data_IF_341263602696
#
_entry.id   IF_341263602696
#
_cell.length_a   1.000
_cell.length_b   1.000
_cell.length_c   1.000
_cell.angle_alpha   90.00
_cell.angle_beta   90.00
_cell.angle_gamma   90.00
#
_symmetry.space_group_name_H-M   'P 1'
#
loop_
_entity.id
_entity.type
_entity.pdbx_description
1 polymer ?
#
# COMPACT_ATOMS: atom_id res chain seq x y z
N UNK A 1 -1.51 30.89 18.50
CA UNK A 1 -2.01 29.12 17.82
C UNK A 1 -0.62 28.90 17.46
N UNK A 2 0.20 27.82 18.05
CA UNK A 2 1.76 26.73 17.95
C UNK A 2 1.14 26.37 16.29
N UNK A 3 2.83 26.12 15.64
CA UNK A 3 2.82 25.64 14.38
C UNK A 3 2.34 24.45 14.70
N UNK A 4 1.98 23.30 13.51
CA UNK A 4 1.45 21.85 13.75
C UNK A 4 2.01 21.30 12.30
N UNK A 5 3.13 20.86 12.88
CA UNK A 5 3.85 20.03 11.43
C UNK A 5 2.57 19.15 10.69
N UNK A 6 1.79 19.10 10.40
CA UNK A 6 1.36 17.69 9.73
C UNK A 6 1.88 16.70 8.84
N UNK A 7 2.80 17.56 7.98
CA UNK A 7 3.79 16.84 7.19
C UNK A 7 4.53 15.78 7.99
N UNK A 8 4.96 15.90 9.06
CA UNK A 8 6.25 14.78 10.15
C UNK A 8 4.81 13.90 10.70
N UNK A 9 3.29 14.75 10.63
CA UNK A 9 2.33 13.62 11.47
C UNK A 9 2.61 12.34 10.08
N UNK A 10 1.81 12.79 8.94
CA UNK A 10 1.74 12.17 7.81
C UNK A 10 2.82 10.75 7.66
N UNK A 11 3.80 11.51 7.61
CA UNK A 11 5.15 10.50 7.58
C UNK A 11 4.74 9.16 8.70
N UNK A 12 4.66 9.63 9.80
CA UNK A 12 4.58 8.88 11.00
C UNK A 12 3.99 8.01 10.81
N UNK A 13 2.37 8.97 10.07
CA UNK A 13 1.23 7.96 10.43
C UNK A 13 1.51 6.86 9.09
N UNK A 14 2.08 6.95 7.85
CA UNK A 14 2.23 6.17 6.95
C UNK A 14 3.08 4.95 7.44
N UNK A 15 4.24 5.45 8.08
CA UNK A 15 5.15 4.26 8.36
C UNK A 15 4.40 2.92 9.29
N UNK A 16 3.57 4.22 10.20
CA UNK A 16 2.66 3.29 11.43
C UNK A 16 1.80 2.15 10.53
N UNK A 17 1.19 2.49 9.35
CA UNK A 17 0.51 1.71 8.29
C UNK A 17 0.95 0.89 8.00
N UNK A 18 2.70 1.12 7.41
CA UNK A 18 3.54 -0.30 6.94
C UNK A 18 3.27 -1.25 7.66
N UNK A 19 4.20 -0.93 9.24
CA UNK A 19 4.64 -1.41 10.37
C UNK A 19 3.39 -2.47 10.35
N UNK A 20 2.42 -2.08 10.84
CA UNK A 20 1.33 -2.77 10.73
C UNK A 20 0.56 -3.73 10.26
N UNK A 21 0.76 -3.18 8.02
CA UNK A 21 0.84 -4.33 7.48
C UNK A 21 1.12 -5.80 7.47
N UNK A 22 3.27 -4.91 7.98
CA UNK A 22 3.96 -6.12 7.74
C UNK A 22 3.56 -7.09 8.99
N UNK A 23 3.32 -6.88 10.41
CA UNK A 23 3.05 -7.38 11.15
C UNK A 23 1.79 -8.12 11.35
N UNK A 24 0.71 -7.66 10.64
CA UNK A 24 -0.68 -8.51 10.40
C UNK A 24 -0.51 -9.92 9.21
N UNK A 25 0.46 -9.71 7.78
CA UNK A 25 1.17 -10.51 7.44
C UNK A 25 2.04 -11.62 8.34
N UNK A 26 3.20 -11.14 9.12
CA UNK A 26 3.66 -12.23 9.74
C UNK A 26 2.90 -12.90 10.95
N UNK A 27 2.05 -12.33 11.59
CA UNK A 27 1.09 -13.29 12.50
C UNK A 27 0.10 -14.39 11.55
N UNK A 28 -0.15 -13.38 10.55
CA UNK A 28 -0.72 -14.67 9.74
C UNK A 28 -0.19 -15.60 8.94
N UNK A 29 1.10 -15.57 8.93
CA UNK A 29 1.99 -16.82 8.39
C UNK A 29 2.50 -16.22 6.58
N UNK A 30 1.91 -15.33 6.35
CA UNK A 30 1.57 -14.90 4.63
C UNK A 30 2.46 -13.98 4.04
N UNK A 31 2.67 -14.49 3.02
CA UNK A 31 4.19 -13.68 2.29
C UNK A 31 3.60 -13.35 1.30
N UNK A 32 2.39 -13.28 0.37
CA UNK A 32 1.70 -12.96 -0.52
C UNK A 32 0.43 -13.29 -0.52
N UNK A 33 -0.48 -11.55 -0.52
CA UNK A 33 -1.95 -11.62 -0.08
C UNK A 33 -2.38 -10.92 -1.59
N UNK A 34 -3.20 -11.83 -2.57
CA UNK A 34 -3.75 -11.09 -3.28
C UNK A 34 -5.28 -10.19 -2.50
N UNK A 35 -5.01 -9.38 -3.33
CA UNK A 35 -5.67 -7.98 -2.68
C UNK A 35 -7.54 -7.44 -3.41
N UNK A 36 -7.06 -8.45 -4.83
CA UNK A 36 -8.65 -8.68 -5.86
C UNK A 36 -9.63 -9.08 -5.13
N UNK A 37 -10.96 -8.73 -5.34
CA UNK A 37 -12.36 -9.72 -4.70
C UNK A 37 -12.42 -10.60 -4.47
N UNK A 38 -12.59 -10.38 -3.25
CA UNK A 38 -13.36 -11.84 -2.69
C UNK A 38 -14.84 -11.38 -2.31
N UNK A 39 -15.68 -12.32 -2.78
CA UNK A 39 -17.41 -12.10 -2.60
C UNK A 39 -17.42 -11.79 -1.29
N UNK A 40 -18.09 -10.53 -1.24
CA UNK A 40 -18.98 -9.97 -0.06
C UNK A 40 -17.79 -8.97 0.76
N UNK A 41 -16.69 -8.96 0.24
CA UNK A 41 -15.57 -7.79 1.24
C UNK A 41 -15.77 -6.23 0.54
N UNK A 42 -16.13 -5.56 1.29
CA UNK A 42 -15.47 -3.94 1.05
C UNK A 42 -14.48 -3.91 1.49
N UNK A 43 -13.44 -3.04 0.40
CA UNK A 43 -12.19 -2.74 0.25
C UNK A 43 -11.42 -3.08 -0.08
N UNK A 44 -11.11 -1.78 -1.41
CA UNK A 44 -10.25 -1.98 -2.45
C UNK A 44 -8.86 -1.09 -1.92
N UNK A 45 -7.99 -1.56 -2.60
CA UNK A 45 -6.58 -0.66 -1.88
C UNK A 45 -6.09 -0.16 -3.18
N UNK A 46 -6.04 1.55 -2.43
CA UNK A 46 -6.05 2.41 -3.70
C UNK A 46 -4.81 2.90 -3.52
N UNK A 47 -3.33 3.61 -4.28
CA UNK A 47 -2.14 4.10 -4.03
C UNK A 47 -2.02 5.47 -5.30
N UNK A 48 -1.49 6.66 -4.31
CA UNK A 48 -0.65 7.14 -5.86
C UNK A 48 0.36 7.15 -5.56
N UNK A 49 1.19 6.86 -7.07
CA UNK A 49 2.61 6.82 -7.23
C UNK A 49 2.85 7.70 -7.96
N UNK A 50 4.52 7.97 -8.17
CA UNK A 50 4.93 8.92 -9.34
C UNK A 50 5.72 7.53 -10.25
N UNK A 51 5.65 7.82 -11.44
CA UNK A 51 6.68 7.28 -12.36
C UNK A 51 8.34 7.66 -12.36
N UNK A 52 9.10 6.38 -12.49
CA UNK A 52 10.52 6.44 -11.82
C UNK A 52 10.44 7.46 -13.14
N UNK A 53 11.98 8.79 -12.90
CA UNK A 53 12.21 9.56 -13.72
C UNK A 53 11.31 11.05 -14.37
N UNK A 54 10.08 10.44 -13.78
CA UNK A 54 9.24 11.71 -14.36
C UNK A 54 8.46 12.15 -13.13
N UNK A 55 7.59 13.77 -13.69
CA UNK A 55 6.72 14.08 -12.15
C UNK A 55 5.30 13.94 -12.54
N UNK A 56 5.14 12.71 -13.52
CA UNK A 56 4.18 12.18 -13.61
C UNK A 56 3.65 11.31 -12.46
N UNK A 57 2.43 11.56 -12.36
CA UNK A 57 1.63 10.78 -11.21
C UNK A 57 0.53 9.89 -11.24
N UNK A 58 -0.07 8.45 -10.81
CA UNK A 58 -0.69 7.76 -11.23
C UNK A 58 -1.38 7.39 -10.19
N UNK A 59 -2.71 7.06 -10.39
CA UNK A 59 -3.39 6.05 -9.21
C UNK A 59 -3.80 4.85 -9.67
N UNK A 60 -3.54 3.87 -8.81
CA UNK A 60 -3.28 2.09 -8.84
C UNK A 60 -3.98 1.67 -7.88
N UNK A 61 -5.02 0.97 -8.55
CA UNK A 61 -5.46 0.01 -7.70
C UNK A 61 -4.85 -1.36 -6.83
N UNK A 62 -3.85 -1.26 -5.97
CA UNK A 62 -3.71 -2.40 -5.04
C UNK A 62 -4.03 -3.82 -5.44
N UNK A 63 -3.11 -4.70 -6.38
CA UNK A 63 -3.78 -6.25 -6.84
C UNK A 63 -3.06 -7.02 -5.85
N UNK A 64 -2.02 -6.84 -5.50
CA UNK A 64 -1.01 -7.91 -4.44
C UNK A 64 -0.24 -6.91 -3.25
N UNK A 65 -0.29 -7.52 -2.59
CA UNK A 65 0.76 -7.35 -1.72
C UNK A 65 1.90 -8.75 -1.67
N UNK A 66 2.91 -8.19 -0.92
CA UNK A 66 4.26 -9.76 -0.55
C UNK A 66 4.39 -8.75 0.35
N UNK A 67 5.43 -9.47 1.26
CA UNK A 67 6.53 -9.25 2.43
C UNK A 67 7.37 -10.46 1.48
N UNK A 68 8.86 -9.77 1.32
CA UNK A 68 10.01 -10.20 1.43
C UNK A 68 11.26 -9.63 2.19
N UNK A 69 11.45 -10.74 2.92
CA UNK A 69 11.76 -10.12 4.29
C UNK A 69 11.37 -9.39 4.97
N UNK A 70 11.86 -8.00 5.32
CA UNK A 70 10.98 -6.54 5.98
C UNK A 70 10.89 -6.10 5.18
N UNK A 71 10.91 -6.18 3.60
CA UNK A 71 9.89 -5.26 2.77
C UNK A 71 8.89 -5.29 2.07
N UNK A 72 8.31 -4.41 2.18
CA UNK A 72 6.72 -4.43 1.94
C UNK A 72 6.69 -4.11 0.47
N UNK A 73 6.29 -4.87 -0.64
CA UNK A 73 6.04 -5.11 -2.04
C UNK A 73 4.32 -4.73 -2.57
N UNK A 74 4.52 -4.57 -3.73
CA UNK A 74 3.12 -4.57 -4.21
C UNK A 74 2.79 -4.45 -5.40
N UNK A 75 1.53 -4.50 -6.51
CA UNK A 75 1.41 -4.69 -7.70
C UNK A 75 0.08 -3.91 -7.89
N UNK A 76 0.02 -2.57 -8.49
CA UNK A 76 -0.90 -1.82 -9.08
C UNK A 76 -0.86 -2.25 -10.31
N UNK A 77 -2.65 -2.00 -10.53
CA UNK A 77 -3.01 -1.80 -11.61
C UNK A 77 -4.03 -0.65 -11.71
N UNK A 78 -3.79 0.08 -13.05
CA UNK A 78 -3.38 1.72 -13.71
C UNK A 78 -5.14 1.32 -13.86
N UNK A 79 -5.41 2.87 -14.27
CA UNK A 79 -6.76 3.11 -14.65
C UNK A 79 -7.04 2.80 -16.38
N UNK A 80 -6.30 2.43 -16.85
CA UNK A 80 -6.06 1.41 -18.35
C UNK A 80 -6.26 0.17 -17.90
N UNK A 81 -6.42 -0.13 -17.04
CA UNK A 81 -6.44 -1.99 -16.45
C UNK A 81 -5.91 -2.81 -16.52
N UNK A 82 -3.93 -2.18 -17.08
CA UNK A 82 -2.94 -2.98 -17.19
C UNK A 82 -2.43 -3.28 -15.74
N UNK A 83 -1.86 -4.31 -15.66
CA UNK A 83 -1.10 -4.67 -13.88
C UNK A 83 0.32 -4.76 -14.18
N UNK A 84 1.02 -4.28 -13.02
CA UNK A 84 2.39 -4.27 -12.84
C UNK A 84 3.29 -5.68 -13.30
N UNK A 85 3.79 -6.04 -13.95
CA UNK A 85 4.97 -6.77 -14.45
C UNK A 85 5.32 -6.92 -13.26
N UNK A 86 6.39 -6.41 -12.70
CA UNK A 86 7.51 -6.26 -11.91
C UNK A 86 7.02 -5.85 -10.51
N UNK A 87 7.24 -6.56 -8.67
CA UNK A 87 6.86 -6.06 -8.29
C UNK A 87 7.80 -4.47 -7.24
N UNK A 88 7.06 -3.69 -6.94
CA UNK A 88 7.56 -2.60 -6.81
C UNK A 88 7.30 -2.21 -5.04
N UNK A 89 8.52 -1.31 -4.48
CA UNK A 89 8.65 -1.56 -2.92
C UNK A 89 7.20 -0.20 -2.50
N UNK A 90 6.75 -0.74 -1.39
CA UNK A 90 5.75 0.01 -0.81
C UNK A 90 6.24 1.38 0.26
N UNK A 91 6.89 1.97 -0.45
CA UNK A 91 8.19 2.80 0.51
C UNK A 91 7.88 4.65 -0.49
N UNK A 92 7.55 5.42 0.48
CA UNK A 92 7.53 7.46 0.17
C UNK A 92 8.72 7.61 -0.39
N UNK A 93 9.96 7.00 0.09
CA UNK A 93 11.31 7.48 -0.55
C UNK A 93 11.20 6.91 -1.65
N UNK A 94 10.74 5.57 -2.40
CA UNK A 94 10.94 4.97 -3.71
C UNK A 94 9.56 6.20 -4.75
N UNK A 95 8.26 5.90 -4.58
CA UNK A 95 7.14 6.22 -5.76
C UNK A 95 6.21 6.72 -4.74
N UNK A 96 5.83 6.14 -3.71
CA UNK A 96 4.32 6.00 -3.12
C UNK A 96 3.94 7.39 -2.50
N UNK A 97 2.68 8.12 -2.55
CA UNK A 97 2.39 9.42 -1.85
C UNK A 97 2.36 8.84 -0.57
N UNK A 98 2.78 9.26 1.24
CA UNK A 98 2.54 8.96 1.88
C UNK A 98 0.74 8.79 2.42
N UNK A 99 0.27 9.71 1.33
CA UNK A 99 -0.99 9.64 2.35
C UNK A 99 -2.32 9.04 1.69
N UNK A 100 -1.54 7.80 1.15
CA UNK A 100 -2.86 6.87 -0.01
C UNK A 100 -2.56 5.38 0.78
N UNK A 101 -1.66 4.96 1.87
CA UNK A 101 -1.29 3.64 2.55
C UNK A 101 -2.57 3.12 3.30
N UNK A 102 -3.27 3.77 3.84
CA UNK A 102 -4.17 3.85 4.76
C UNK A 102 -5.56 2.54 4.16
N UNK A 103 -5.91 2.79 2.89
CA UNK A 103 -6.42 1.86 2.42
C UNK A 103 -6.03 0.74 2.02
N UNK A 104 -4.68 0.31 2.05
CA UNK A 104 -4.17 -0.51 1.71
C UNK A 104 -4.00 -1.45 3.14
N UNK A 105 -4.02 -0.65 4.17
CA UNK A 105 -3.80 -1.36 5.41
C UNK A 105 -5.21 -1.86 5.67
N UNK A 106 -6.47 -1.09 5.45
CA UNK A 106 -7.51 -1.70 5.30
C UNK A 106 -7.98 -2.95 4.87
N UNK A 107 -7.56 -2.94 3.31
CA UNK A 107 -7.65 -4.20 2.61
C UNK A 107 -7.00 -5.42 3.18
N UNK A 108 -5.55 -5.45 3.57
CA UNK A 108 -4.93 -6.46 4.17
C UNK A 108 -5.67 -6.88 5.45
N UNK A 109 -5.85 -6.05 6.40
CA UNK A 109 -6.47 -6.28 7.60
C UNK A 109 -8.19 -6.94 7.44
N UNK A 110 -8.80 -6.37 5.96
CA UNK A 110 -10.32 -7.31 5.70
C UNK A 110 -10.02 -8.73 5.29
N UNK A 111 -8.55 -8.77 4.29
CA UNK A 111 -8.47 -9.95 4.08
C UNK A 111 -7.58 -11.24 4.81
N UNK A 112 -7.23 -10.56 6.09
CA UNK A 112 -6.57 -11.20 6.88
C UNK A 112 -7.70 -11.81 8.34
N UNK A 113 -8.30 -11.06 8.42
CA UNK A 113 -9.39 -10.95 9.68
C UNK A 113 -10.82 -10.82 9.91
N UNK A 114 -11.44 -10.64 8.61
CA UNK A 114 -12.78 -11.05 8.35
C UNK A 114 -12.38 -11.86 6.95
#
# INVERSE_FOLDING_TARGET
MEYIDFTAQRLHLHNNCKRAIVDLMKEAEVEEIDLLHKENVFGAAWLIRYFYGDTTMEEVQVTKIKLDGEALLYKGRNTEGEVDEDWKKLEISDNVISATIDSVYEAVWLRLKK
#
